data_IF_973732013872
#
_entry.id   IF_973732013872
#
_cell.length_a   1.000
_cell.length_b   1.000
_cell.length_c   1.000
_cell.angle_alpha   90.00
_cell.angle_beta   90.00
_cell.angle_gamma   90.00
#
_symmetry.space_group_name_H-M   'P 1'
#
loop_
_entity.id
_entity.type
_entity.pdbx_description
1 polymer ?
#
# COMPACT_ATOMS: atom_id res chain seq x y z
N UNK A 1 38.02 16.35 -6.91
CA UNK A 1 36.72 16.23 -7.07
C UNK A 1 37.28 16.20 -8.83
N UNK A 2 36.44 14.70 -9.32
CA UNK A 2 36.79 14.39 -10.59
C UNK A 2 35.13 15.06 -11.43
N UNK A 3 35.38 15.52 -12.66
CA UNK A 3 34.48 15.90 -12.99
C UNK A 3 32.68 15.02 -13.21
N UNK A 4 33.17 13.71 -13.18
CA UNK A 4 32.56 12.80 -13.49
C UNK A 4 31.53 12.88 -11.82
N UNK A 5 32.51 12.84 -10.90
CA UNK A 5 31.95 12.83 -9.73
C UNK A 5 30.74 14.17 -9.16
N UNK A 6 30.78 15.46 -9.47
CA UNK A 6 30.73 16.60 -9.61
C UNK A 6 29.44 16.14 -10.42
N UNK A 7 29.20 15.70 -11.36
CA UNK A 7 27.78 15.20 -12.70
C UNK A 7 27.14 14.61 -11.59
N UNK A 8 28.03 14.02 -11.20
CA UNK A 8 27.08 12.24 -10.53
C UNK A 8 25.83 12.98 -9.06
N UNK A 9 27.26 13.57 -8.48
CA UNK A 9 26.62 14.04 -6.84
C UNK A 9 25.61 15.09 -7.38
N UNK A 10 25.25 16.21 -8.72
CA UNK A 10 24.30 17.15 -8.77
C UNK A 10 23.15 16.58 -9.71
N UNK A 11 23.63 15.88 -10.28
CA UNK A 11 22.00 14.99 -11.12
C UNK A 11 21.45 14.31 -10.12
N UNK A 12 22.33 13.35 -9.11
CA UNK A 12 21.81 12.59 -8.04
C UNK A 12 20.78 13.51 -7.29
N UNK A 13 20.82 14.80 -6.50
CA UNK A 13 20.49 15.82 -5.87
C UNK A 13 19.23 16.14 -7.02
N UNK A 14 18.99 17.07 -7.95
CA UNK A 14 18.29 17.12 -8.98
C UNK A 14 17.19 15.93 -9.22
N UNK A 15 17.84 15.03 -9.44
CA UNK A 15 16.46 13.68 -9.69
C UNK A 15 15.63 13.25 -8.93
N UNK A 16 16.37 13.14 -7.51
CA UNK A 16 15.86 12.74 -6.25
C UNK A 16 15.01 13.96 -5.88
N UNK A 17 14.79 15.27 -5.58
CA UNK A 17 14.13 16.14 -5.51
C UNK A 17 13.07 16.50 -6.26
N UNK A 18 13.39 15.77 -7.56
CA UNK A 18 11.89 16.33 -8.42
C UNK A 18 11.16 14.99 -8.07
N UNK A 19 11.72 13.90 -7.87
CA UNK A 19 11.05 12.65 -7.30
C UNK A 19 10.71 12.55 -6.39
N UNK A 20 11.03 13.21 -4.70
CA UNK A 20 10.40 13.89 -3.50
C UNK A 20 9.38 14.64 -3.83
N UNK A 21 9.21 15.44 -4.34
CA UNK A 21 8.37 17.01 -4.40
C UNK A 21 6.65 16.30 -5.09
N UNK A 22 7.42 15.69 -6.31
CA UNK A 22 6.33 15.13 -7.43
C UNK A 22 5.39 14.04 -6.24
N UNK A 23 6.12 13.09 -5.85
CA UNK A 23 5.66 12.11 -4.82
C UNK A 23 4.54 12.93 -3.55
N UNK A 24 4.89 14.02 -3.04
CA UNK A 24 4.84 15.04 -1.99
C UNK A 24 3.38 15.81 -2.48
N UNK A 25 3.74 15.91 -4.20
CA UNK A 25 2.25 16.38 -4.83
C UNK A 25 1.33 15.47 -5.03
N UNK A 26 1.98 14.85 -5.10
CA UNK A 26 0.51 13.11 -5.55
C UNK A 26 -0.08 12.86 -4.03
N UNK A 27 0.82 13.43 -3.02
CA UNK A 27 0.20 12.58 -1.27
C UNK A 27 -0.78 13.86 -1.61
N UNK A 28 -0.50 15.65 -1.35
CA UNK A 28 -1.04 16.31 -0.94
C UNK A 28 -3.02 16.32 -2.53
N UNK A 29 -2.53 16.31 -2.89
CA UNK A 29 -3.86 16.01 -4.26
C UNK A 29 -4.68 14.90 -3.48
N UNK A 30 -3.81 13.29 -3.97
CA UNK A 30 -4.96 11.95 -2.39
C UNK A 30 -5.75 12.73 -1.48
N UNK A 31 -5.00 13.46 -0.49
CA UNK A 31 -6.16 13.90 0.71
C UNK A 31 -6.67 15.32 0.53
N UNK A 32 -6.30 16.06 -0.35
CA UNK A 32 -7.20 16.80 -0.78
C UNK A 32 -8.20 16.47 -1.10
N UNK A 33 -8.30 15.62 -2.28
CA UNK A 33 -9.24 14.92 -3.51
C UNK A 33 -9.96 13.66 -2.51
N UNK A 34 -9.57 13.25 -1.75
CA UNK A 34 -10.43 12.02 -1.64
C UNK A 34 -10.68 11.99 -0.16
N UNK A 35 -10.42 13.25 0.63
CA UNK A 35 -10.78 13.31 2.02
C UNK A 35 -11.83 12.54 2.84
N UNK A 36 -12.70 12.16 1.88
CA UNK A 36 -14.19 11.70 2.56
C UNK A 36 -14.47 10.18 2.76
N UNK A 37 -13.37 9.72 1.30
CA UNK A 37 -13.21 8.05 1.77
C UNK A 37 -11.67 7.54 2.22
N UNK A 38 -11.05 8.89 2.57
CA UNK A 38 -9.63 7.97 3.26
C UNK A 38 -10.33 8.21 5.02
N UNK A 39 -11.25 9.31 5.13
CA UNK A 39 -11.95 9.44 6.93
C UNK A 39 -12.74 7.81 6.77
N UNK A 40 -13.83 7.38 5.97
CA UNK A 40 -14.15 6.32 6.24
C UNK A 40 -13.80 4.93 6.25
N UNK A 41 -12.55 4.86 5.75
CA UNK A 41 -11.97 3.30 5.65
C UNK A 41 -10.81 3.24 5.86
N UNK A 42 -10.65 3.30 7.29
CA UNK A 42 -8.87 2.80 7.84
C UNK A 42 -8.33 2.30 7.03
N UNK A 43 -8.55 1.17 6.68
CA UNK A 43 -7.47 0.89 5.57
C UNK A 43 -7.23 1.42 4.25
N UNK A 44 -7.60 2.61 3.55
CA UNK A 44 -7.71 3.48 2.51
C UNK A 44 -6.33 4.60 3.29
N UNK A 45 -6.88 5.14 4.25
CA UNK A 45 -6.22 6.30 5.24
C UNK A 45 -4.62 5.30 5.42
N UNK A 46 -4.14 4.17 4.93
CA UNK A 46 -2.63 3.65 5.19
C UNK A 46 -1.90 4.09 4.31
N UNK A 47 -2.79 3.93 2.62
CA UNK A 47 -2.15 4.17 1.40
C UNK A 47 -1.52 5.42 1.53
N UNK A 48 -2.09 6.70 1.84
CA UNK A 48 -1.96 7.87 1.81
C UNK A 48 -0.26 7.92 2.92
N UNK A 49 -0.09 7.09 3.71
CA UNK A 49 0.81 7.14 4.59
C UNK A 49 2.23 6.28 3.86
N UNK A 50 1.81 5.86 3.09
CA UNK A 50 3.00 4.65 2.60
C UNK A 50 3.61 5.81 1.46
N UNK A 51 2.85 6.79 0.84
CA UNK A 51 3.17 7.92 -0.14
C UNK A 51 4.13 9.14 0.67
N UNK A 52 3.72 9.18 1.59
CA UNK A 52 4.50 10.40 2.58
C UNK A 52 6.11 9.45 2.63
N UNK A 53 6.34 8.43 3.29
CA UNK A 53 7.11 7.80 3.90
C UNK A 53 8.05 7.49 2.39
N UNK A 54 7.80 7.26 0.80
CA UNK A 54 8.27 6.89 0.43
C UNK A 54 8.83 8.43 -0.41
N UNK A 55 8.23 9.22 -0.39
CA UNK A 55 8.63 11.41 -0.16
C UNK A 55 9.72 11.06 0.14
N UNK A 56 9.40 10.74 1.97
CA UNK A 56 10.64 11.01 2.63
C UNK A 56 11.89 10.70 2.69
N UNK A 57 11.65 9.21 2.76
CA UNK A 57 12.95 8.65 1.48
C UNK A 57 13.23 9.44 0.53
N UNK A 58 13.18 9.83 -0.17
CA UNK A 58 13.99 10.61 -1.58
C UNK A 58 14.40 11.88 -0.71
N UNK A 59 13.64 12.80 -0.14
CA UNK A 59 14.16 13.57 0.65
C UNK A 59 15.41 13.34 1.37
N UNK A 60 15.89 12.18 1.61
CA UNK A 60 16.68 12.03 2.71
C UNK A 60 17.81 11.45 2.05
N UNK A 61 17.27 10.97 0.54
CA UNK A 61 18.89 11.18 -0.63
C UNK A 61 19.20 12.13 -1.34
N UNK A 62 18.10 13.30 -1.29
CA UNK A 62 18.76 15.18 -1.78
C UNK A 62 19.48 15.13 -0.25
N UNK A 63 19.54 15.32 0.98
CA UNK A 63 20.24 15.71 1.38
C UNK A 63 21.65 14.44 1.77
N UNK A 64 21.47 13.45 1.54
CA UNK A 64 22.68 12.58 1.55
C UNK A 64 23.60 13.15 0.07
N UNK A 65 22.66 13.41 -0.94
CA UNK A 65 23.93 14.13 -2.31
C UNK A 65 24.35 15.36 -1.67
N UNK A 66 23.76 16.05 -0.98
CA UNK A 66 24.35 17.74 -0.60
C UNK A 66 25.53 17.51 0.30
N UNK A 67 25.12 16.13 1.20
CA UNK A 67 26.03 15.66 2.52
C UNK A 67 27.53 15.22 1.50
N UNK A 68 27.36 14.59 0.54
CA UNK A 68 28.48 14.05 -0.46
C UNK A 68 29.07 15.46 -1.29
N UNK A 69 28.30 16.69 -2.05
CA UNK A 69 28.63 17.39 -2.69
C UNK A 69 29.65 18.20 -1.65
N UNK A 70 29.02 18.52 -0.22
CA UNK A 70 29.95 19.36 0.54
C UNK A 70 31.36 18.80 1.17
N UNK A 71 31.26 18.01 1.40
CA UNK A 71 32.46 16.98 1.86
C UNK A 71 33.26 16.97 0.77
N UNK A 72 33.41 16.80 -0.19
CA UNK A 72 34.41 17.20 -1.68
C UNK A 72 34.31 18.30 -1.66
N UNK A 73 33.57 19.30 -1.62
CA UNK A 73 34.03 21.13 -1.96
C UNK A 73 34.57 21.67 -0.27
N UNK A 74 34.17 21.11 0.54
CA UNK A 74 34.98 21.36 1.87
C UNK A 74 35.97 20.47 2.19
N UNK A 75 36.69 19.40 1.49
CA UNK A 75 37.71 18.75 1.92
C UNK A 75 38.04 17.89 2.49
N UNK A 76 36.36 17.05 3.54
CA UNK A 76 36.03 16.84 5.05
C UNK A 76 35.97 15.32 4.58
N UNK A 77 35.84 15.16 2.92
CA UNK A 77 35.44 13.52 2.36
C UNK A 77 35.67 12.28 3.49
N UNK A 78 37.52 12.64 4.43
CA UNK A 78 37.86 11.35 5.22
C UNK A 78 38.20 11.65 6.62
N UNK A 79 37.24 12.11 6.55
CA UNK A 79 36.75 12.78 8.25
C UNK A 79 35.50 11.62 8.72
N UNK A 80 36.23 11.70 10.18
CA UNK A 80 35.05 10.79 11.25
C UNK A 80 33.70 11.39 10.75
N UNK A 81 33.57 12.67 10.42
CA UNK A 81 32.31 13.68 10.69
C UNK A 81 31.68 12.96 8.98
N UNK A 82 32.06 12.61 8.11
CA UNK A 82 31.54 12.38 6.90
C UNK A 82 30.78 11.09 7.31
N UNK A 83 31.93 10.33 7.21
CA UNK A 83 31.59 8.80 7.54
C UNK A 83 29.79 8.68 8.15
N UNK A 84 30.64 9.45 9.73
CA UNK A 84 28.83 9.68 10.53
C UNK A 84 27.81 9.74 9.65
N UNK A 85 27.96 11.10 9.07
CA UNK A 85 26.34 11.46 8.59
C UNK A 85 26.47 10.81 7.07
N UNK A 86 27.10 10.06 6.57
CA UNK A 86 26.40 8.88 5.58
C UNK A 86 25.80 7.79 6.09
N UNK A 87 26.47 7.15 7.17
CA UNK A 87 25.62 5.88 7.67
C UNK A 87 24.41 6.75 8.15
N UNK A 88 24.23 7.87 8.90
CA UNK A 88 22.89 8.69 9.80
C UNK A 88 22.12 8.39 8.40
N UNK A 89 22.15 9.20 7.08
CA UNK A 89 21.52 9.13 6.76
C UNK A 89 21.13 7.85 5.41
N UNK A 90 21.65 6.90 5.50
CA UNK A 90 21.61 5.38 4.92
C UNK A 90 20.35 5.21 5.91
N UNK A 91 21.03 5.05 7.38
CA UNK A 91 19.54 4.60 8.56
C UNK A 91 18.34 4.89 8.43
N UNK A 92 18.36 6.16 7.80
CA UNK A 92 17.29 7.40 7.95
C UNK A 92 16.11 7.09 6.81
N UNK A 93 17.05 6.18 5.53
CA UNK A 93 16.55 6.36 4.49
C UNK A 93 15.85 5.30 4.47
N UNK A 94 16.33 3.85 5.11
CA UNK A 94 15.96 2.22 5.36
C UNK A 94 14.79 2.79 6.13
N UNK A 95 15.03 3.33 7.20
CA UNK A 95 13.49 3.74 8.49
C UNK A 95 12.67 3.85 7.54
N UNK A 96 12.76 4.99 6.77
CA UNK A 96 11.49 5.29 5.71
C UNK A 96 10.91 4.77 4.57
N UNK A 97 12.09 3.87 4.10
CA UNK A 97 11.35 3.04 3.00
C UNK A 97 10.82 1.61 3.90
N UNK A 98 11.42 1.11 5.42
CA UNK A 98 10.50 0.61 5.54
C UNK A 98 9.27 0.57 6.07
N UNK A 99 9.30 1.70 6.38
CA UNK A 99 8.27 2.39 6.95
C UNK A 99 7.00 2.63 5.88
N UNK A 100 7.43 2.80 4.71
CA UNK A 100 6.58 2.61 3.24
C UNK A 100 5.92 0.90 3.56
N UNK A 101 6.81 0.05 3.20
CA UNK A 101 6.38 -1.08 3.48
C UNK A 101 5.32 -1.43 4.26
N UNK A 102 5.60 -1.26 5.39
CA UNK A 102 4.29 -1.17 6.28
C UNK A 102 2.75 -1.18 6.29
N UNK A 103 2.84 0.31 5.10
CA UNK A 103 1.64 0.41 4.84
C UNK A 103 1.17 -0.46 3.29
N UNK A 104 2.20 -1.13 2.56
CA UNK A 104 1.84 -1.77 1.82
C UNK A 104 0.76 -3.06 1.84
N UNK A 105 -0.15 -3.34 1.02
CA UNK A 105 -0.89 -4.33 0.98
C UNK A 105 -0.53 -5.53 0.57
N UNK A 106 0.22 -5.18 -0.37
CA UNK A 106 0.98 -6.93 -0.50
C UNK A 106 2.36 -7.16 -0.46
N UNK A 107 2.81 -6.47 0.93
CA UNK A 107 3.97 -6.73 1.99
C UNK A 107 4.19 -8.29 2.50
N UNK A 108 5.08 -8.60 2.76
CA UNK A 108 5.37 -9.80 3.19
C UNK A 108 4.89 -9.80 4.40
N UNK A 109 3.47 -10.80 4.64
CA UNK A 109 3.14 -11.20 5.69
C UNK A 109 3.64 -10.90 7.36
N UNK A 110 4.86 -11.29 7.45
CA UNK A 110 5.63 -10.43 8.92
C UNK A 110 5.45 -9.00 8.83
N UNK A 111 5.61 -8.32 8.23
CA UNK A 111 5.69 -7.02 8.22
C UNK A 111 4.26 -6.07 7.64
N UNK A 112 3.37 -6.69 7.11
CA UNK A 112 2.10 -6.13 6.89
C UNK A 112 1.36 -6.66 8.14
N UNK A 113 0.80 -5.04 8.44
CA UNK A 113 0.19 -5.14 9.86
C UNK A 113 0.44 -5.40 11.09
N UNK A 114 1.81 -5.83 11.29
CA UNK A 114 2.62 -6.38 12.13
C UNK A 114 3.52 -5.39 12.92
N UNK A 115 2.77 -4.68 14.12
CA UNK A 115 3.61 -3.32 14.54
C UNK A 115 4.65 -4.02 15.51
N UNK A 116 3.98 -5.67 15.91
CA UNK A 116 5.44 -6.21 16.71
C UNK A 116 6.76 -6.65 16.00
N UNK A 117 6.20 -6.87 14.75
CA UNK A 117 7.31 -7.31 13.50
C UNK A 117 7.94 -6.29 13.24
N UNK A 118 7.49 -5.20 12.99
CA UNK A 118 8.26 -3.66 12.43
C UNK A 118 9.25 -3.19 13.60
N UNK A 119 8.42 -3.42 14.88
CA UNK A 119 9.54 -2.98 16.19
C UNK A 119 10.70 -3.44 16.24
N UNK A 120 10.22 -5.03 15.90
CA UNK A 120 11.46 -5.81 15.72
C UNK A 120 13.03 -5.47 14.67
N UNK A 121 12.60 -4.89 13.87
CA UNK A 121 12.89 -4.73 12.49
C UNK A 121 13.81 -3.21 12.54
N UNK A 122 12.82 -2.12 13.04
CA UNK A 122 13.66 -0.87 13.07
C UNK A 122 14.55 -1.35 14.05
N UNK A 123 14.46 -2.12 15.17
CA UNK A 123 15.44 -2.38 16.46
C UNK A 123 16.62 -2.83 15.63
N UNK A 124 16.58 -3.78 14.73
CA UNK A 124 17.64 -4.39 14.04
C UNK A 124 18.07 -3.27 12.92
N UNK A 125 17.24 -2.36 12.18
CA UNK A 125 18.09 -1.56 11.81
C UNK A 125 19.30 -0.09 13.11
N UNK A 126 18.77 -0.16 13.68
CA UNK A 126 19.70 0.79 14.78
C UNK A 126 20.13 -0.15 15.45
N UNK A 127 20.32 -1.29 15.35
CA UNK A 127 21.22 -2.46 15.95
C UNK A 127 22.47 -2.36 14.77
N UNK A 128 21.92 -2.94 13.74
CA UNK A 128 23.22 -3.45 12.19
C UNK A 128 23.66 -1.94 12.53
N UNK A 129 23.16 -0.38 12.15
CA UNK A 129 24.15 0.89 12.22
C UNK A 129 24.63 1.04 13.35
N UNK A 130 24.45 0.58 14.60
CA UNK A 130 25.24 0.64 15.82
C UNK A 130 26.94 0.20 15.44
N UNK A 131 26.51 -1.06 15.00
CA UNK A 131 27.36 -2.01 14.59
C UNK A 131 28.42 -1.30 13.64
N UNK A 132 27.74 -0.66 12.33
CA UNK A 132 28.41 -0.16 11.41
C UNK A 132 29.34 0.88 11.93
N UNK A 133 28.94 2.18 12.79
CA UNK A 133 29.39 3.02 13.86
C UNK A 133 30.18 2.74 14.61
N UNK A 134 30.31 1.39 15.55
CA UNK A 134 31.26 1.07 16.24
C UNK A 134 32.93 0.46 15.07
N UNK A 135 32.22 -0.65 14.37
CA UNK A 135 33.30 -0.74 13.39
C UNK A 135 34.42 0.26 12.80
N UNK A 136 33.21 1.32 12.33
CA UNK A 136 34.07 2.94 11.49
C UNK A 136 35.02 3.42 12.86
N UNK A 137 34.67 3.29 13.79
CA UNK A 137 35.17 3.57 15.09
C UNK A 137 36.13 2.94 15.48
N UNK A 138 36.47 1.82 15.47
CA UNK A 138 37.50 1.17 16.45
C UNK A 138 38.44 0.77 15.38
N UNK A 139 38.21 0.37 14.66
CA UNK A 139 39.12 0.13 13.62
C UNK A 139 39.63 1.00 12.13
N UNK A 140 39.06 2.29 12.02
CA UNK A 140 39.81 3.15 11.24
C UNK A 140 39.70 2.61 9.87
N UNK A 141 40.11 3.12 9.06
CA UNK A 141 39.93 3.66 7.28
C UNK A 141 41.08 2.12 7.02
N UNK A 142 41.74 1.36 7.91
CA UNK A 142 42.30 0.15 7.27
C UNK A 142 41.93 -1.08 7.66
N UNK A 143 40.26 -0.89 7.46
CA UNK A 143 39.51 -2.15 7.91
C UNK A 143 39.31 -3.12 6.42
N UNK A 144 40.39 -2.64 5.99
CA UNK A 144 40.92 -3.81 4.00
C UNK A 144 40.93 -5.05 4.11
N UNK A 145 40.39 -5.89 4.12
CA UNK A 145 40.64 -7.25 4.27
C UNK A 145 40.40 -8.53 3.40
N UNK A 146 41.46 -8.27 2.18
CA UNK A 146 41.53 -8.78 0.74
C UNK A 146 40.40 -8.07 -0.49
N UNK A 147 40.69 -6.88 -0.40
CA UNK A 147 40.03 -5.85 -1.15
C UNK A 147 38.40 -6.00 -0.65
N UNK A 148 38.39 -6.07 0.61
CA UNK A 148 36.86 -5.74 0.89
C UNK A 148 36.38 -5.18 2.18
N UNK A 149 35.78 -3.75 2.11
CA UNK A 149 35.56 -3.01 3.00
C UNK A 149 34.63 -3.61 4.12
N UNK A 150 35.42 -4.04 5.18
CA UNK A 150 34.47 -4.57 6.26
C UNK A 150 33.36 -3.80 7.22
N UNK A 151 33.51 -2.46 7.03
CA UNK A 151 32.46 -1.53 7.89
C UNK A 151 31.80 -1.44 6.93
N UNK A 152 31.59 -2.13 5.76
CA UNK A 152 30.23 -1.34 4.83
C UNK A 152 29.12 -3.16 4.74
N UNK A 153 30.14 -3.94 5.36
CA UNK A 153 29.00 -5.11 4.61
C UNK A 153 27.91 -5.29 5.97
N UNK A 154 27.58 -4.89 7.15
CA UNK A 154 26.35 -4.47 7.40
C UNK A 154 25.32 -4.44 7.09
N UNK A 155 25.91 -3.15 6.15
CA UNK A 155 24.74 -1.90 5.57
C UNK A 155 24.49 -2.17 4.15
N UNK A 156 25.29 -3.20 3.52
CA UNK A 156 25.20 -4.07 2.23
C UNK A 156 24.09 -5.40 2.81
N UNK A 157 24.50 -6.00 4.09
CA UNK A 157 23.51 -6.85 4.18
C UNK A 157 22.00 -6.37 4.43
N UNK A 158 21.70 -5.38 5.15
CA UNK A 158 20.28 -4.95 5.09
C UNK A 158 19.91 -3.88 4.17
N UNK A 159 20.18 -3.11 3.88
CA UNK A 159 19.53 -2.51 2.17
C UNK A 159 19.83 -3.48 1.85
N UNK A 160 20.31 -4.81 0.77
CA UNK A 160 20.15 -5.85 0.58
C UNK A 160 19.05 -6.80 1.21
N UNK A 161 18.63 -6.44 2.12
CA UNK A 161 17.38 -7.04 2.68
C UNK A 161 16.18 -6.69 2.55
N UNK A 162 16.45 -5.38 2.64
CA UNK A 162 15.33 -4.05 2.18
C UNK A 162 15.20 -4.08 0.69
N UNK A 163 15.88 -4.54 0.08
CA UNK A 163 15.70 -4.61 -1.76
C UNK A 163 14.75 -5.87 -2.11
N UNK A 164 15.15 -6.86 -1.46
CA UNK A 164 14.32 -7.95 -1.32
C UNK A 164 12.90 -8.08 -0.68
N UNK A 165 12.85 -7.39 0.60
CA UNK A 165 11.59 -7.17 0.66
C UNK A 165 10.30 -6.05 -0.26
N UNK A 166 11.44 -4.79 -0.82
CA UNK A 166 11.03 -4.03 -1.93
C UNK A 166 10.77 -5.01 -3.19
N UNK A 167 11.35 -5.88 -3.60
CA UNK A 167 11.00 -6.85 -4.65
C UNK A 167 9.72 -7.77 -4.94
N UNK A 168 9.55 -8.26 -3.62
CA UNK A 168 8.38 -9.09 -3.36
C UNK A 168 7.18 -8.28 -3.30
N UNK A 169 7.38 -7.07 -2.94
CA UNK A 169 6.43 -6.35 -2.15
C UNK A 169 5.51 -5.54 -4.22
N UNK A 170 6.83 -4.82 -4.62
CA UNK A 170 6.44 -4.52 -5.78
C UNK A 170 6.04 -5.34 -7.02
N UNK A 171 6.76 -6.39 -7.29
CA UNK A 171 6.21 -7.29 -7.88
C UNK A 171 5.03 -7.76 -7.67
N UNK A 172 4.24 -8.20 -6.51
CA UNK A 172 3.08 -9.06 -6.02
C UNK A 172 1.81 -7.43 -6.88
N UNK A 173 2.31 -6.31 -6.20
CA UNK A 173 1.33 -5.13 -5.85
C UNK A 173 1.00 -4.94 -7.86
N UNK A 174 2.20 -4.55 -8.39
CA UNK A 174 1.85 -4.78 -9.78
C UNK A 174 1.09 -5.61 -10.46
N UNK A 175 1.19 -7.06 -10.21
CA UNK A 175 1.00 -8.38 -10.74
C UNK A 175 -0.60 -7.99 -10.49
N UNK A 176 -1.11 -7.95 -9.24
CA UNK A 176 -2.58 -7.66 -8.95
C UNK A 176 -2.71 -6.80 -9.30
N UNK A 177 -2.40 -5.75 -9.89
CA UNK A 177 -3.21 -4.71 -10.53
C UNK A 177 -3.19 -4.85 -12.08
N UNK A 178 -2.73 -6.05 -12.53
CA UNK A 178 -2.62 -5.79 -13.72
C UNK A 178 -1.45 -5.41 -14.51
N UNK A 179 -0.45 -4.40 -14.29
CA UNK A 179 0.44 -3.90 -14.53
C UNK A 179 1.28 -5.04 -14.30
N UNK A 180 1.21 -6.10 -15.71
CA UNK A 180 2.56 -7.41 -15.72
C UNK A 180 3.68 -6.73 -16.10
N UNK A 181 4.16 -5.90 -17.65
CA UNK A 181 5.37 -5.77 -17.58
C UNK A 181 5.86 -4.22 -16.57
N UNK A 182 5.36 -3.96 -15.67
CA UNK A 182 6.06 -2.87 -14.90
C UNK A 182 6.32 -3.81 -13.67
N UNK A 183 5.28 -5.17 -13.36
CA UNK A 183 5.61 -6.03 -12.00
C UNK A 183 7.43 -6.62 -12.56
N UNK A 184 7.60 -7.06 -13.85
CA UNK A 184 9.00 -7.40 -14.21
C UNK A 184 10.01 -6.52 -14.49
N UNK A 185 9.67 -5.18 -15.03
CA UNK A 185 10.41 -4.30 -14.89
C UNK A 185 10.89 -3.55 -13.01
N UNK A 186 9.97 -3.80 -12.05
CA UNK A 186 10.14 -3.74 -11.00
C UNK A 186 11.78 -5.07 -10.12
N UNK A 187 11.46 -6.03 -10.88
CA UNK A 187 12.51 -6.97 -10.23
C UNK A 187 13.33 -6.71 -10.76
N UNK A 188 14.22 -6.18 -12.12
CA UNK A 188 15.01 -6.28 -12.73
C UNK A 188 15.72 -4.58 -12.29
N UNK A 189 15.13 -3.77 -11.92
CA UNK A 189 15.27 -2.22 -10.97
C UNK A 189 15.97 -3.00 -9.91
N UNK A 190 15.52 -3.57 -9.09
CA UNK A 190 15.97 -4.16 -7.70
C UNK A 190 16.97 -4.79 -7.63
N UNK A 191 17.31 -6.13 -8.47
CA UNK A 191 18.44 -6.37 -9.06
C UNK A 191 19.50 -5.12 -9.52
N UNK A 192 19.46 -4.27 -10.10
CA UNK A 192 20.02 -3.24 -9.95
C UNK A 192 20.65 -2.46 -9.30
N UNK A 193 19.42 -2.03 -8.05
CA UNK A 193 19.47 -1.42 -6.75
C UNK A 193 20.34 -1.96 -5.96
N UNK A 194 20.57 -3.28 -5.72
CA UNK A 194 21.46 -4.32 -5.41
C UNK A 194 22.53 -4.54 -5.87
N UNK A 195 22.75 -4.56 -7.27
CA UNK A 195 24.03 -4.94 -7.83
C UNK A 195 25.18 -3.21 -7.68
N UNK A 196 24.10 -2.41 -7.68
CA UNK A 196 24.38 -0.82 -7.62
C UNK A 196 25.31 -0.39 -6.41
N UNK A 197 25.11 -1.42 -5.16
CA UNK A 197 25.89 -1.37 -4.11
C UNK A 197 27.03 -2.17 -3.68
N UNK A 198 27.29 -2.98 -4.70
CA UNK A 198 28.20 -3.96 -4.34
C UNK A 198 29.54 -3.76 -4.36
N UNK A 199 29.96 -2.54 -5.47
CA UNK A 199 31.38 -1.71 -5.44
C UNK A 199 31.63 -1.37 -4.16
N UNK A 200 30.08 -1.02 -3.24
CA UNK A 200 30.99 -0.08 -2.39
C UNK A 200 31.76 -0.84 -1.32
N UNK A 201 31.26 -2.24 -1.35
CA UNK A 201 31.88 -3.25 -0.14
C UNK A 201 32.96 -3.81 -1.34
N UNK A 202 33.05 -4.02 -2.46
CA UNK A 202 33.68 -5.35 -3.37
C UNK A 202 34.88 -4.04 -4.07
N UNK A 203 36.04 -3.37 -3.47
CA UNK A 203 36.89 -3.14 -4.30
C UNK A 203 37.19 -3.19 -5.80
N UNK A 204 37.09 -4.58 -6.70
CA UNK A 204 37.48 -5.24 -6.97
C UNK A 204 36.63 -4.52 -8.25
N UNK A 205 35.38 -4.41 -8.08
CA UNK A 205 34.14 -4.08 -8.99
C UNK A 205 34.12 -2.40 -9.21
N UNK A 206 35.26 -1.77 -8.17
CA UNK A 206 34.92 -0.02 -8.65
C UNK A 206 35.65 0.34 -9.83
N UNK A 207 35.08 0.40 -10.83
CA UNK A 207 35.11 1.48 -11.75
C UNK A 207 34.22 2.67 -11.71
N UNK A 208 35.38 3.53 -11.18
CA UNK A 208 34.42 5.02 -10.77
C UNK A 208 33.17 5.30 -11.86
N UNK A 209 33.48 5.21 -12.80
CA UNK A 209 32.55 5.45 -14.21
C UNK A 209 31.49 4.78 -14.26
N UNK A 210 31.25 3.16 -14.36
CA UNK A 210 30.40 2.35 -14.24
C UNK A 210 29.74 2.54 -12.69
N UNK A 211 30.27 2.66 -11.64
CA UNK A 211 29.64 2.53 -10.74
C UNK A 211 28.62 3.69 -10.58
N UNK A 212 29.10 5.48 -10.61
CA UNK A 212 28.53 6.04 -10.46
C UNK A 212 27.10 6.14 -11.42
N UNK A 213 27.46 5.52 -12.72
CA UNK A 213 26.25 5.60 -13.80
C UNK A 213 25.27 4.30 -13.57
N UNK A 214 25.71 3.16 -12.97
CA UNK A 214 24.77 2.69 -12.26
C UNK A 214 23.91 2.81 -11.45
N UNK A 215 24.02 3.72 -10.07
CA UNK A 215 23.70 4.53 -8.83
C UNK A 215 22.78 5.24 -9.62
N UNK A 216 23.27 6.11 -10.53
CA UNK A 216 21.92 6.59 -11.42
C UNK A 216 20.85 5.91 -11.68
N UNK A 217 21.24 5.16 -12.83
CA UNK A 217 20.08 4.56 -13.30
C UNK A 217 19.18 3.90 -12.14
N UNK A 218 19.86 2.97 -11.45
CA UNK A 218 19.26 2.64 -10.73
C UNK A 218 18.02 3.29 -9.97
N UNK A 219 18.47 4.20 -8.82
CA UNK A 219 17.66 5.33 -8.36
C UNK A 219 17.01 6.04 -8.96
N UNK A 220 17.58 6.38 -10.33
CA UNK A 220 15.82 7.24 -10.95
C UNK A 220 15.29 6.15 -11.65
N UNK A 221 15.24 4.91 -12.27
CA UNK A 221 14.26 3.87 -12.35
C UNK A 221 13.34 3.65 -11.09
N UNK A 222 14.10 3.53 -9.84
CA UNK A 222 13.60 3.53 -8.95
C UNK A 222 12.29 4.33 -8.34
N UNK A 223 12.41 5.56 -8.19
CA UNK A 223 12.06 7.25 -8.54
C UNK A 223 10.39 6.92 -9.54
N UNK A 224 10.67 6.53 -10.47
CA UNK A 224 10.18 5.84 -11.59
C UNK A 224 8.60 4.76 -11.12
N UNK A 225 9.56 3.89 -10.63
CA UNK A 225 8.49 2.64 -9.73
C UNK A 225 7.73 3.23 -8.87
N UNK A 226 8.01 4.04 -7.86
CA UNK A 226 7.55 4.56 -6.74
C UNK A 226 6.21 5.39 -7.23
N UNK A 227 6.47 6.50 -8.71
CA UNK A 227 5.31 7.63 -9.23
C UNK A 227 4.51 6.36 -10.13
N UNK A 228 4.55 5.68 -10.96
CA UNK A 228 3.48 4.24 -11.21
C UNK A 228 3.44 3.46 -9.82
N UNK A 229 3.08 3.37 -8.68
CA UNK A 229 3.22 2.96 -7.82
C UNK A 229 1.81 4.18 -7.03
N UNK A 230 2.07 5.33 -6.66
CA UNK A 230 1.79 6.31 -6.99
C UNK A 230 0.36 6.49 -7.42
N UNK A 231 0.65 6.52 -9.08
CA UNK A 231 -0.45 6.34 -9.64
C UNK A 231 -1.85 5.50 -9.64
N UNK A 232 -0.97 4.77 -9.71
CA UNK A 232 -1.81 3.12 -9.61
C UNK A 232 -2.82 3.38 -8.27
N UNK A 233 -1.91 3.73 -6.98
CA UNK A 233 -3.01 3.93 -5.84
C UNK A 233 -4.01 5.23 -6.18
N UNK A 234 -3.66 6.30 -7.03
CA UNK A 234 -4.57 6.71 -7.27
C UNK A 234 -5.78 6.50 -8.14
N UNK A 235 -5.57 5.60 -9.03
CA UNK A 235 -6.79 5.06 -9.87
C UNK A 235 -7.78 3.99 -8.73
N UNK A 236 -7.41 3.21 -7.83
CA UNK A 236 -8.09 2.74 -7.27
C UNK A 236 -9.02 3.76 -6.08
N UNK A 237 -8.07 4.16 -5.56
CA UNK A 237 -9.50 5.52 -5.29
C UNK A 237 -10.23 6.08 -5.65
N UNK A 238 -9.90 6.29 -7.51
CA UNK A 238 -11.30 6.89 -8.31
C UNK A 238 -12.33 5.87 -8.38
N UNK A 239 -11.56 4.63 -9.07
CA UNK A 239 -12.62 3.56 -8.87
C UNK A 239 -13.44 2.94 -7.63
N UNK A 240 -12.80 3.50 -6.46
CA UNK A 240 -13.74 3.21 -4.93
C UNK A 240 -14.89 3.60 -5.37
N UNK A 241 -15.90 3.13 -4.86
CA UNK A 241 -17.50 3.32 -4.78
C UNK A 241 -17.58 4.27 -3.85
N UNK A 242 -18.37 5.25 -4.24
CA UNK A 242 -18.89 6.37 -3.74
C UNK A 242 -20.24 5.67 -3.05
N UNK A 243 -20.60 5.79 -1.64
CA UNK A 243 -21.79 5.49 -1.27
C UNK A 243 -22.83 6.14 -1.45
N UNK A 244 -22.90 7.46 -2.05
CA UNK A 244 -23.76 8.00 -2.33
C UNK A 244 -24.22 7.75 -4.17
N UNK A 245 -23.37 7.13 -5.01
CA UNK A 245 -23.24 7.15 -6.20
C UNK A 245 -24.11 5.27 -6.61
N UNK A 246 -24.02 4.43 -5.38
CA UNK A 246 -23.85 3.15 -5.15
C UNK A 246 -25.81 3.30 -5.27
N UNK A 247 -26.51 2.42 -5.72
CA UNK A 247 -27.98 2.15 -5.62
C UNK A 247 -28.49 0.63 -5.75
N UNK A 248 -28.65 0.26 -4.94
CA UNK A 248 -29.32 -1.62 -5.07
C UNK A 248 -30.94 -1.56 -4.49
N UNK A 249 -31.53 -2.22 -5.63
CA UNK A 249 -33.30 -2.41 -5.54
C UNK A 249 -33.18 -3.99 -5.63
N UNK A 250 -33.97 -4.15 -4.61
CA UNK A 250 -34.52 -5.99 -4.30
C UNK A 250 -36.27 -5.86 -5.35
N UNK A 251 -35.72 -6.82 -6.30
CA UNK A 251 -37.37 -6.61 -7.51
C UNK A 251 -37.83 -7.78 -6.79
N UNK A 252 -37.42 -8.94 -6.60
CA UNK A 252 -37.95 -10.24 -6.16
C UNK A 252 -37.12 -11.03 -5.80
N UNK A 253 -37.92 -12.02 -5.12
CA UNK A 253 -36.90 -13.30 -4.45
C UNK A 253 -35.86 -13.76 -5.59
N UNK A 254 -34.54 -13.57 -5.04
CA UNK A 254 -33.30 -13.79 -5.56
C UNK A 254 -32.79 -12.99 -6.89
N UNK A 255 -33.51 -11.66 -6.89
CA UNK A 255 -33.63 -10.73 -7.85
C UNK A 255 -33.17 -9.26 -8.03
N UNK A 256 -31.72 -9.02 -8.20
CA UNK A 256 -31.31 -7.72 -7.28
C UNK A 256 -31.51 -7.12 -8.65
N UNK A 257 -31.07 -5.53 -8.96
CA UNK A 257 -30.73 -4.16 -9.71
C UNK A 257 -30.06 -3.45 -8.88
N UNK A 258 -28.34 -3.84 -9.57
CA UNK A 258 -27.18 -2.89 -8.70
C UNK A 258 -26.48 -2.32 -9.60
N UNK A 259 -26.28 -0.60 -9.50
CA UNK A 259 -25.72 0.51 -9.86
C UNK A 259 -24.36 1.11 -9.13
N UNK A 260 -23.38 0.55 -9.65
CA UNK A 260 -21.83 1.07 -9.32
C UNK A 260 -21.08 1.86 -10.09
N UNK A 261 -21.68 3.17 -10.24
CA UNK A 261 -20.98 3.89 -11.52
C UNK A 261 -19.25 3.88 -11.74
N UNK A 262 -18.76 3.88 -10.64
CA UNK A 262 -17.17 4.01 -10.28
C UNK A 262 -16.45 2.40 -11.13
N UNK A 263 -17.65 1.46 -11.28
CA UNK A 263 -16.98 0.11 -11.69
C UNK A 263 -18.20 -0.43 -12.78
N UNK A 264 -18.28 0.54 -13.50
CA UNK A 264 -18.80 0.54 -14.74
C UNK A 264 -20.12 -0.33 -14.48
N UNK A 265 -20.86 -0.77 -13.75
CA UNK A 265 -21.93 -1.28 -13.66
C UNK A 265 -23.42 -0.64 -13.13
N UNK A 266 -23.89 -0.21 -14.20
CA UNK A 266 -24.69 0.65 -14.74
C UNK A 266 -26.39 -0.16 -14.85
N UNK A 267 -27.29 -0.18 -13.71
CA UNK A 267 -28.71 -0.74 -13.45
C UNK A 267 -28.66 -2.54 -13.76
N UNK A 268 -27.63 -3.02 -13.51
CA UNK A 268 -26.90 -3.88 -14.13
C UNK A 268 -27.85 -5.05 -13.15
N UNK A 269 -28.69 -6.34 -13.96
CA UNK A 269 -29.34 -7.44 -13.15
C UNK A 269 -28.85 -8.37 -12.41
N UNK A 270 -29.03 -8.66 -11.33
CA UNK A 270 -28.57 -9.97 -10.82
C UNK A 270 -29.21 -10.49 -9.97
N UNK A 271 -29.49 -11.71 -10.60
CA UNK A 271 -30.02 -13.19 -10.26
C UNK A 271 -29.22 -13.75 -9.73
N UNK A 272 -29.63 -13.94 -8.01
CA UNK A 272 -28.86 -15.30 -7.56
C UNK A 272 -29.51 -16.59 -7.89
N UNK A 273 -30.35 -16.44 -8.31
CA UNK A 273 -30.93 -18.04 -8.76
C UNK A 273 -31.25 -19.09 -7.30
N UNK A 274 -30.40 -20.32 -7.27
CA UNK A 274 -30.79 -21.01 -5.96
C UNK A 274 -29.88 -20.85 -4.59
N UNK A 275 -29.14 -19.52 -4.96
CA UNK A 275 -27.94 -19.17 -4.23
C UNK A 275 -28.61 -17.86 -2.97
N UNK A 276 -30.00 -18.74 -2.78
CA UNK A 276 -31.09 -18.28 -1.52
C UNK A 276 -30.71 -17.60 -0.61
N UNK A 277 -29.21 -18.22 0.38
CA UNK A 277 -28.69 -18.07 1.26
C UNK A 277 -27.71 -16.50 1.37
N UNK A 278 -27.25 -16.26 0.32
CA UNK A 278 -26.33 -14.44 -0.09
C UNK A 278 -27.53 -14.12 -0.39
N UNK A 279 -28.45 -14.14 -1.08
CA UNK A 279 -29.30 -12.81 -1.40
C UNK A 279 -29.74 -12.67 -0.29
N UNK A 280 -30.59 -13.76 0.48
CA UNK A 280 -31.14 -13.72 2.21
C UNK A 280 -30.15 -12.52 2.95
N UNK A 281 -28.69 -12.95 3.39
CA UNK A 281 -28.23 -12.27 4.01
C UNK A 281 -28.11 -10.90 3.17
N UNK A 282 -27.87 -10.89 2.09
CA UNK A 282 -27.57 -9.30 1.56
C UNK A 282 -29.08 -8.43 1.67
N UNK A 283 -29.87 -9.04 1.47
CA UNK A 283 -31.14 -8.65 1.87
C UNK A 283 -31.35 -7.98 3.30
N UNK A 284 -30.61 -9.01 4.25
CA UNK A 284 -30.78 -8.45 6.02
C UNK A 284 -29.79 -6.98 5.47
N UNK A 285 -28.94 -7.37 5.56
CA UNK A 285 -28.09 -6.10 5.41
C UNK A 285 -28.92 -4.64 4.94
N UNK A 286 -30.05 -4.69 4.22
CA UNK A 286 -30.49 -3.88 2.70
C UNK A 286 -31.76 -3.19 4.14
N UNK A 287 -32.51 -4.33 5.04
CA UNK A 287 -33.07 -3.88 5.61
C UNK A 287 -32.79 -3.14 6.93
N UNK A 288 -31.84 -4.06 7.36
CA UNK A 288 -31.01 -2.74 8.74
C UNK A 288 -30.46 -1.09 8.46
N UNK A 289 -29.73 -1.32 6.91
CA UNK A 289 -29.20 0.14 6.58
C UNK A 289 -30.38 0.83 5.85
N UNK A 290 -31.48 0.57 5.06
CA UNK A 290 -32.39 1.14 4.95
C UNK A 290 -33.37 1.86 6.00
N UNK A 291 -33.78 0.80 7.07
CA UNK A 291 -34.89 1.18 8.13
C UNK A 291 -34.54 1.43 9.29
N UNK A 292 -33.11 0.68 9.81
CA UNK A 292 -32.59 1.18 11.09
C UNK A 292 -31.65 2.27 11.43
N UNK A 293 -31.65 2.40 12.68
CA UNK A 293 -31.18 4.50 13.32
C UNK A 293 -29.83 3.37 13.89
N UNK A 294 -28.58 4.56 14.24
CA UNK A 294 -27.91 4.10 14.67
C UNK A 294 -26.81 2.58 14.62
N UNK A 295 -26.80 1.96 15.76
CA UNK A 295 -26.13 0.80 15.57
C UNK A 295 -26.79 -0.68 14.69
N UNK A 296 -28.40 0.01 14.90
CA UNK A 296 -29.33 -0.93 14.14
C UNK A 296 -29.12 -1.31 12.94
N UNK A 297 -28.19 -0.24 12.09
CA UNK A 297 -27.82 -0.12 10.76
C UNK A 297 -27.00 -1.15 10.42
N UNK A 298 -26.25 -1.91 11.90
CA UNK A 298 -25.05 -2.79 11.22
C UNK A 298 -25.67 -4.24 11.67
N UNK A 299 -24.66 -5.35 11.04
CA UNK A 299 -25.24 -6.52 11.79
C UNK A 299 -23.81 -7.20 12.19
N UNK A 300 -24.07 -8.08 13.44
CA UNK A 300 -22.53 -8.81 14.11
C UNK A 300 -22.38 -9.75 13.14
N UNK A 301 -21.56 -9.91 12.92
CA UNK A 301 -20.75 -11.39 11.85
C UNK A 301 -19.52 -11.91 12.38
N UNK A 302 -20.15 -12.70 13.58
CA UNK A 302 -19.27 -13.57 14.36
C UNK A 302 -20.18 -14.97 14.12
N UNK A 303 -18.92 -15.98 14.97
CA UNK A 303 -20.17 -17.49 15.86
C UNK A 303 -21.30 -17.13 15.81
N UNK A 304 -21.68 -16.29 17.02
CA UNK A 304 -22.55 -16.01 17.44
C UNK A 304 -23.61 -14.82 17.17
N UNK A 305 -23.54 -14.16 16.48
CA UNK A 305 -24.16 -12.79 15.62
C UNK A 305 -24.87 -13.38 14.54
N UNK A 306 -26.01 -12.91 13.60
CA UNK A 306 -26.58 -13.18 12.94
C UNK A 306 -25.89 -14.00 11.57
N UNK A 307 -24.49 -13.50 11.33
CA UNK A 307 -24.48 -14.01 10.18
C UNK A 307 -23.03 -14.71 10.71
N UNK A 308 -23.14 -16.09 10.52
CA UNK A 308 -21.55 -16.89 11.43
C UNK A 308 -20.35 -16.67 11.00
N UNK A 309 -20.60 -16.03 9.76
CA UNK A 309 -18.75 -15.88 9.27
C UNK A 309 -18.82 -15.43 8.27
N UNK A 310 -17.25 -14.10 8.35
CA UNK A 310 -16.88 -13.25 7.16
C UNK A 310 -16.92 -14.03 5.88
N UNK A 311 -17.04 -15.08 5.82
CA UNK A 311 -16.72 -16.11 4.16
C UNK A 311 -18.17 -16.13 3.52
N UNK A 312 -19.65 -15.93 4.55
CA UNK A 312 -21.00 -14.75 3.49
C UNK A 312 -20.38 -14.24 2.81
N UNK A 313 -19.99 -13.06 3.21
CA UNK A 313 -19.59 -11.65 2.92
C UNK A 313 -18.99 -11.85 1.97
N UNK A 314 -17.68 -13.00 1.59
CA UNK A 314 -17.22 -12.57 0.58
C UNK A 314 -17.54 -13.61 -0.82
N UNK A 315 -18.66 -14.60 -0.61
CA UNK A 315 -19.46 -15.09 -1.39
C UNK A 315 -20.57 -14.88 -1.68
N UNK A 316 -21.28 -13.26 -0.52
CA UNK A 316 -22.18 -12.22 -1.86
C UNK A 316 -21.12 -11.60 -3.05
N UNK A 317 -20.43 -11.15 -2.36
CA UNK A 317 -19.28 -10.24 -4.04
C UNK A 317 -19.00 -11.67 -5.15
N UNK A 318 -18.60 -12.99 -4.73
CA UNK A 318 -18.00 -13.69 -5.47
C UNK A 318 -19.05 -13.75 -6.69
N UNK A 319 -20.30 -14.08 -5.89
CA UNK A 319 -21.40 -14.16 -6.79
C UNK A 319 -22.10 -13.34 -8.07
N UNK A 320 -21.72 -12.00 -7.32
CA UNK A 320 -22.13 -10.75 -7.90
C UNK A 320 -21.50 -10.53 -9.14
N UNK A 321 -19.99 -11.18 -8.96
CA UNK A 321 -18.43 -10.69 -9.84
C UNK A 321 -19.02 -11.85 -11.22
N UNK A 322 -19.30 -13.08 -10.37
CA UNK A 322 -19.81 -14.31 -11.54
C UNK A 322 -21.07 -13.76 -12.44
N UNK A 323 -21.85 -13.33 -11.46
CA UNK A 323 -22.97 -12.77 -12.47
C UNK A 323 -22.90 -12.05 -13.73
N UNK A 324 -21.95 -11.27 -12.87
CA UNK A 324 -22.26 -9.68 -14.29
C UNK A 324 -20.90 -10.60 -14.93
N UNK A 325 -20.44 -11.34 -15.15
CA UNK A 325 -19.04 -11.44 -15.45
C UNK A 325 -17.93 -10.84 -15.76
N UNK A 326 -18.02 -9.65 -14.74
CA UNK A 326 -17.03 -8.70 -14.36
C UNK A 326 -14.99 -8.63 -14.79
N UNK A 327 -14.98 -7.97 -15.74
CA UNK A 327 -13.26 -7.90 -15.76
C UNK A 327 -12.81 -7.75 -14.61
N UNK A 328 -11.02 -8.42 -14.41
CA UNK A 328 -10.38 -8.18 -12.97
C UNK A 328 -10.85 -7.06 -12.54
N UNK A 329 -10.17 -6.07 -12.95
CA UNK A 329 -10.34 -4.29 -12.52
C UNK A 329 -11.69 -3.73 -11.96
N UNK A 330 -12.72 -4.48 -12.75
CA UNK A 330 -14.48 -4.07 -12.26
C UNK A 330 -14.79 -4.85 -11.40
N UNK A 331 -14.25 -6.23 -10.86
CA UNK A 331 -14.49 -6.93 -9.90
C UNK A 331 -14.77 -6.42 -8.41
N UNK A 332 -16.15 -6.31 -8.37
CA UNK A 332 -16.45 -5.95 -6.46
C UNK A 332 -15.24 -6.43 -6.05
N UNK A 333 -14.98 -5.82 -4.47
CA UNK A 333 -14.14 -6.27 -3.46
C UNK A 333 -14.98 -6.15 -2.32
N UNK A 334 -15.17 -7.12 -1.02
CA UNK A 334 -15.60 -6.82 -0.01
C UNK A 334 -16.25 -5.18 0.68
N UNK A 335 -14.98 -4.61 0.23
CA UNK A 335 -14.92 -3.30 0.83
C UNK A 335 -15.93 -2.53 -0.26
N UNK A 336 -15.94 -2.97 -1.33
CA UNK A 336 -17.09 -2.14 -2.06
C UNK A 336 -18.31 -1.77 -1.83
N UNK A 337 -19.16 -3.04 -1.31
CA UNK A 337 -20.25 -3.15 -0.78
C UNK A 337 -20.52 -3.22 0.68
N UNK A 338 -19.54 -3.36 1.45
CA UNK A 338 -19.76 -3.54 3.03
C UNK A 338 -18.69 -2.61 4.02
N UNK A 339 -19.05 -1.83 4.81
CA UNK A 339 -18.11 -0.88 5.47
C UNK A 339 -18.19 -1.62 6.98
N UNK A 340 -16.66 -1.80 7.67
CA UNK A 340 -16.49 -2.61 9.03
C UNK A 340 -16.16 -1.44 9.97
N UNK A 341 -17.21 -1.60 11.04
CA UNK A 341 -17.28 -0.67 12.10
C UNK A 341 -16.64 -0.66 13.62
N UNK A 342 -15.75 -2.38 13.57
CA UNK A 342 -15.36 -2.72 14.68
C UNK A 342 -16.08 -4.03 15.50
N UNK A 343 -15.09 -4.47 16.04
CA UNK A 343 -16.10 -5.87 17.13
C UNK A 343 -16.47 -6.88 16.21
N UNK A 344 -16.32 -7.01 14.61
CA UNK A 344 -17.03 -7.58 14.18
C UNK A 344 -18.28 -7.56 13.58
N UNK A 345 -18.80 -5.97 13.78
CA UNK A 345 -20.31 -5.42 13.03
C UNK A 345 -19.60 -5.10 11.39
N UNK A 346 -20.63 -5.47 10.38
CA UNK A 346 -20.73 -4.75 9.29
C UNK A 346 -21.88 -3.82 9.07
N UNK A 347 -21.41 -3.13 7.88
CA UNK A 347 -23.06 -2.40 7.12
C UNK A 347 -22.93 -2.48 5.41
N UNK A 348 -23.74 -2.08 4.82
CA UNK A 348 -24.21 -1.67 3.60
C UNK A 348 -23.45 -0.44 3.63
N UNK A 349 -22.23 -0.37 2.43
CA UNK A 349 -21.84 0.65 2.43
C UNK A 349 -22.86 2.44 1.88
N UNK A 350 -23.69 1.71 0.89
CA UNK A 350 -24.63 2.66 0.40
C UNK A 350 -25.63 3.19 1.34
N UNK A 351 -25.74 4.31 0.91
CA UNK A 351 -26.86 5.46 2.00
C UNK A 351 -28.35 5.01 1.75
N UNK A 352 -28.81 5.05 3.09
CA UNK A 352 -30.26 4.02 3.01
C UNK A 352 -31.30 4.69 2.10
N UNK A 353 -30.87 5.96 1.21
CA UNK A 353 -32.05 6.41 0.42
C UNK A 353 -32.00 5.89 -1.26
N UNK A 354 -30.66 5.18 -1.33
CA UNK A 354 -30.79 4.63 -2.60
C UNK A 354 -30.58 3.02 -2.43
N UNK A 355 -31.29 2.75 -1.36
CA UNK A 355 -31.53 1.25 -0.86
C UNK A 355 -32.84 1.10 -0.78
N UNK A 356 -33.65 0.55 -2.32
CA UNK A 356 -35.04 0.01 -2.14
C UNK A 356 -35.46 -1.39 -2.49
N UNK A 357 -36.48 -1.99 -1.68
CA UNK A 357 -37.04 -2.94 -1.43
C UNK A 357 -38.35 -2.78 -1.68
N UNK A 358 -38.70 -3.79 -2.68
CA UNK A 358 -40.11 -4.15 -2.77
C UNK A 358 -40.86 -4.48 -2.52
N UNK A 359 -42.07 -3.89 -1.70
CA UNK A 359 -43.12 -3.55 -0.48
C UNK A 359 -43.75 -5.61 -0.25
N UNK A 360 -43.56 -5.86 -1.33
CA UNK A 360 -44.39 -7.45 -1.19
C UNK A 360 -43.17 -8.34 -1.04
N UNK A 361 -41.84 -8.27 -1.70
CA UNK A 361 -41.28 -9.12 -0.83
C UNK A 361 -40.57 -8.50 1.04
N UNK A 362 -40.86 -7.23 1.20
CA UNK A 362 -40.13 -6.80 2.43
C UNK A 362 -41.59 -7.62 3.25
N UNK A 363 -42.83 -7.42 3.10
CA UNK A 363 -43.83 -8.12 3.89
C UNK A 363 -43.40 -9.60 3.55
N UNK A 364 -43.84 -10.50 2.86
CA UNK A 364 -43.21 -11.90 3.05
C UNK A 364 -41.73 -11.99 3.58
N UNK A 365 -40.66 -11.11 3.55
CA UNK A 365 -39.55 -11.09 4.70
C UNK A 365 -39.95 -11.13 5.75
N UNK A 366 -40.85 -10.47 6.77
CA UNK A 366 -40.89 -10.08 7.71
C UNK A 366 -41.98 -11.20 8.30
N UNK A 367 -42.91 -11.48 7.49
CA UNK A 367 -44.06 -12.28 8.12
C UNK A 367 -43.17 -13.77 8.17
N UNK A 368 -42.33 -14.20 7.92
CA UNK A 368 -41.38 -15.67 8.18
C UNK A 368 -41.00 -15.46 10.06
N UNK A 369 -41.25 -16.50 10.34
CA UNK A 369 -41.14 -16.52 12.01
C UNK A 369 -39.83 -16.40 12.28
N UNK A 370 -38.53 -16.67 10.91
CA UNK A 370 -37.16 -16.37 11.18
C UNK A 370 -36.75 -15.13 11.64
N UNK A 371 -37.21 -14.10 11.27
CA UNK A 371 -37.49 -12.62 10.39
C UNK A 371 -38.15 -11.93 11.36
N UNK A 372 -38.68 -12.01 12.35
CA UNK A 372 -39.48 -11.25 13.76
C UNK A 372 -39.09 -9.99 14.12
N UNK A 373 -37.73 -10.33 14.34
CA UNK A 373 -36.75 -9.07 15.07
C UNK A 373 -37.00 -7.69 13.77
N UNK A 374 -37.13 -8.22 12.45
CA UNK A 374 -36.90 -7.09 10.95
C UNK A 374 -38.38 -6.44 10.99
N UNK A 375 -39.56 -6.76 12.05
CA UNK A 375 -40.86 -6.03 12.10
C UNK A 375 -41.24 -4.88 12.82
N UNK A 376 -40.02 -5.11 13.43
CA UNK A 376 -39.60 -3.73 14.71
C UNK A 376 -38.62 -2.52 14.15
N UNK A 377 -38.02 -3.32 12.79
CA UNK A 377 -37.27 -2.01 12.35
C UNK A 377 -37.90 -1.30 11.57
N UNK A 378 -38.96 -1.91 10.73
CA UNK A 378 -39.65 -1.25 9.95
C UNK A 378 -41.20 -0.56 10.01
N UNK A 379 -41.43 -0.71 11.14
CA UNK A 379 -43.12 0.26 11.75
C UNK A 379 -42.11 0.91 12.27
#
# INVERSE_FOLDING_TARGET
MTNVEQFHNLAHIFISFIGAILLLAIYSNIRKRFRQILEEDESQKRVDSGLLYLSLAMFVWVGSGIWAYASKHFEFSETMTYQIGVNLLSIVNNLFLLMALFYFYYAPKFIYNNIKNVKIIIGIIIAVASVTLVMAGVFGENNMYANIKLNAVPDLILSGFLCFLLLISFYKTFLHRGLKLVAMISVVIMILIFASQLPEVFLDFNDEFTTLLIKIIAKTSLIALFLVLATSWVIQLANTPRPNEMRIRFLDWSLIQLSIPSKNINNAQVDFGSKTTQYKNLLKFAIRRANGKGDLQSILVSAGGEIKNQTYLTRIIENINEILQLSNEQQLERRDLFTFLGEGKYRLRMIPENISIDEGLLHEFIGSAENTEYSSLCN
#
